data_IF_514884203692
#
_entry.id   IF_514884203692
#
_cell.length_a   1.000
_cell.length_b   1.000
_cell.length_c   1.000
_cell.angle_alpha   90.00
_cell.angle_beta   90.00
_cell.angle_gamma   90.00
#
_symmetry.space_group_name_H-M   'P 1'
#
loop_
_entity.id
_entity.type
_entity.pdbx_description
1 polymer ?
#
# COMPACT_ATOMS: atom_id res chain seq x y z
N UNK A 1 15.51 -9.78 -41.37
CA UNK A 1 15.84 -9.37 -40.59
C UNK A 1 17.19 -9.09 -40.25
N UNK A 2 17.51 -10.01 -40.09
CA UNK A 2 19.19 -10.22 -39.88
C UNK A 2 20.60 -10.01 -40.86
N UNK A 3 20.39 -9.39 -41.91
CA UNK A 3 21.09 -8.91 -42.45
C UNK A 3 21.30 -7.24 -42.18
N UNK A 4 20.39 -6.64 -41.90
CA UNK A 4 20.72 -4.85 -41.13
C UNK A 4 21.45 -4.69 -39.75
N UNK A 5 21.58 -6.25 -38.73
CA UNK A 5 22.20 -5.79 -37.82
C UNK A 5 23.78 -6.37 -37.52
N UNK A 6 24.41 -7.22 -38.62
CA UNK A 6 25.99 -7.19 -39.21
C UNK A 6 26.54 -6.11 -39.65
N UNK A 7 26.22 -4.81 -40.07
CA UNK A 7 26.78 -3.37 -40.66
C UNK A 7 26.88 -3.10 -39.37
N UNK A 8 25.80 -2.65 -38.60
CA UNK A 8 26.11 -1.53 -37.14
C UNK A 8 26.67 -2.26 -36.16
N UNK A 9 27.16 -3.48 -35.86
CA UNK A 9 27.86 -4.23 -34.77
C UNK A 9 29.75 -3.85 -35.13
N UNK A 10 29.91 -3.26 -35.83
CA UNK A 10 31.87 -3.58 -35.91
C UNK A 10 32.04 -2.51 -35.36
N UNK A 11 31.68 -1.76 -34.36
CA UNK A 11 32.44 -0.89 -33.14
C UNK A 11 30.80 -0.90 -32.34
N UNK A 12 30.98 -1.24 -31.48
CA UNK A 12 30.35 -1.10 -30.56
C UNK A 12 30.80 0.34 -29.50
N UNK A 13 29.57 1.12 -29.19
CA UNK A 13 30.65 2.13 -28.45
C UNK A 13 30.44 1.94 -26.75
N UNK A 14 31.12 2.26 -26.25
CA UNK A 14 30.94 2.77 -24.66
C UNK A 14 31.66 4.00 -24.14
N UNK A 15 30.22 4.97 -23.67
CA UNK A 15 30.80 6.22 -22.92
C UNK A 15 31.17 7.09 -24.50
N UNK A 16 30.85 6.87 -25.90
CA UNK A 16 31.35 7.39 -26.56
C UNK A 16 32.70 7.18 -27.74
N UNK A 17 33.37 6.06 -26.68
CA UNK A 17 34.72 5.64 -27.70
C UNK A 17 34.60 4.32 -28.53
N UNK A 18 34.43 4.26 -30.09
CA UNK A 18 34.05 2.83 -30.74
C UNK A 18 35.39 2.20 -30.35
N UNK A 19 35.39 0.48 -30.46
CA UNK A 19 36.35 -0.13 -30.16
C UNK A 19 35.86 -1.75 -31.14
N UNK A 20 36.56 -2.34 -31.34
CA UNK A 20 36.73 -3.52 -32.14
C UNK A 20 36.76 -4.74 -31.02
N UNK A 21 35.53 -5.40 -30.74
CA UNK A 21 35.25 -6.58 -30.02
C UNK A 21 35.19 -7.95 -30.52
N UNK A 22 36.52 -8.60 -30.46
CA UNK A 22 37.23 -9.69 -30.62
C UNK A 22 35.99 -10.77 -30.02
N UNK A 23 35.95 -11.20 -29.08
CA UNK A 23 35.24 -11.61 -28.22
C UNK A 23 34.68 -11.31 -26.79
N UNK A 24 33.58 -11.98 -26.38
CA UNK A 24 32.71 -11.53 -25.25
C UNK A 24 32.59 -12.80 -24.07
N UNK A 25 33.01 -12.76 -22.83
CA UNK A 25 32.63 -13.85 -22.22
C UNK A 25 31.33 -13.38 -20.83
N UNK A 26 29.95 -14.19 -21.01
CA UNK A 26 29.22 -13.90 -19.92
C UNK A 26 29.31 -14.56 -19.36
N UNK A 27 29.07 -14.31 -17.62
CA UNK A 27 28.88 -15.93 -16.92
C UNK A 27 26.64 -15.47 -16.62
N UNK A 28 26.65 -17.08 -16.63
CA UNK A 28 24.56 -16.76 -16.61
C UNK A 28 24.40 -18.23 -15.61
N UNK A 29 23.76 -17.43 -14.93
CA UNK A 29 23.50 -18.90 -13.46
C UNK A 29 22.36 -18.21 -12.71
N UNK A 30 22.18 -19.23 -11.50
CA UNK A 30 21.37 -18.96 -10.45
C UNK A 30 21.91 -18.81 -8.99
N UNK A 31 21.90 -17.86 -8.49
CA UNK A 31 22.37 -18.41 -7.30
C UNK A 31 21.63 -19.10 -6.11
N UNK A 32 22.05 -19.91 -5.66
CA UNK A 32 21.83 -21.38 -5.24
C UNK A 32 22.11 -21.38 -3.79
N UNK A 33 21.93 -21.38 -2.57
CA UNK A 33 22.19 -21.94 -1.51
C UNK A 33 22.00 -23.14 -0.95
N UNK A 34 22.82 -23.85 -0.89
CA UNK A 34 22.81 -25.16 -0.23
C UNK A 34 22.61 -25.26 1.33
N UNK A 35 21.40 -26.30 1.72
CA UNK A 35 21.36 -26.13 3.25
C UNK A 35 21.81 -27.83 3.79
N UNK A 36 22.74 -28.33 4.98
CA UNK A 36 23.03 -29.28 4.86
C UNK A 36 22.62 -29.80 6.15
N UNK A 37 21.71 -30.94 6.32
CA UNK A 37 20.82 -31.35 7.77
C UNK A 37 21.58 -32.02 8.30
N UNK A 38 22.33 -32.27 9.57
CA UNK A 38 22.77 -33.63 10.36
C UNK A 38 21.44 -35.07 10.28
N UNK A 39 22.19 -35.86 9.38
CA UNK A 39 21.52 -37.16 9.88
C UNK A 39 20.79 -36.87 8.67
N UNK A 40 21.21 -36.53 7.53
CA UNK A 40 20.38 -36.89 6.29
C UNK A 40 21.20 -36.59 5.04
N UNK A 41 20.98 -37.07 4.27
CA UNK A 41 21.56 -37.06 3.36
C UNK A 41 21.42 -36.54 1.86
N UNK A 42 20.14 -36.07 1.97
CA UNK A 42 19.51 -35.15 1.41
C UNK A 42 20.13 -33.64 1.26
N UNK A 43 20.51 -32.97 0.37
CA UNK A 43 20.27 -31.30 0.39
C UNK A 43 19.11 -30.41 0.32
N UNK A 44 18.66 -29.68 0.96
CA UNK A 44 18.08 -28.73 0.99
C UNK A 44 17.97 -27.57 0.09
N UNK A 45 17.88 -26.84 -1.48
CA UNK A 45 18.13 -26.01 -2.06
C UNK A 45 17.46 -24.71 -2.18
N UNK A 46 17.96 -23.79 -1.76
CA UNK A 46 17.33 -22.00 -2.09
C UNK A 46 17.63 -21.66 -3.08
N UNK A 47 16.48 -21.71 -4.26
CA UNK A 47 17.14 -20.10 -5.18
C UNK A 47 16.91 -18.98 -4.60
N UNK A 48 18.09 -17.88 -4.58
CA UNK A 48 17.98 -16.49 -4.18
C UNK A 48 18.18 -15.56 -5.68
N UNK A 49 17.88 -16.11 -6.38
CA UNK A 49 17.66 -15.38 -7.65
C UNK A 49 18.78 -15.60 -9.05
N UNK A 50 18.26 -14.77 -10.14
CA UNK A 50 19.53 -15.09 -11.27
C UNK A 50 20.86 -13.84 -10.95
N UNK A 51 21.87 -14.85 -11.26
CA UNK A 51 22.97 -14.50 -11.17
C UNK A 51 23.56 -13.87 -12.42
N UNK A 52 23.71 -12.39 -12.21
CA UNK A 52 24.24 -11.17 -13.38
C UNK A 52 25.30 -11.55 -12.87
N UNK A 53 25.95 -12.50 -14.27
CA UNK A 53 27.94 -12.57 -13.61
C UNK A 53 28.49 -11.27 -14.82
N UNK A 54 29.76 -11.01 -14.23
CA UNK A 54 30.21 -10.29 -15.35
C UNK A 54 30.87 -10.30 -16.78
N UNK A 55 30.53 -9.28 -17.65
CA UNK A 55 30.90 -9.42 -18.80
C UNK A 55 31.86 -9.06 -19.14
N UNK A 56 33.05 -10.01 -19.52
CA UNK A 56 34.01 -9.81 -19.76
C UNK A 56 34.13 -9.46 -21.77
N UNK A 57 35.00 -8.66 -21.83
CA UNK A 57 35.16 -8.09 -23.40
C UNK A 57 36.44 -7.39 -23.74
N UNK A 58 37.21 -8.52 -24.64
CA UNK A 58 38.25 -8.37 -25.16
C UNK A 58 38.45 -7.69 -26.48
N UNK A 59 38.85 -6.45 -26.49
CA UNK A 59 38.72 -5.64 -27.63
C UNK A 59 40.11 -5.16 -28.58
N UNK A 60 39.92 -4.43 -29.18
CA UNK A 60 41.24 -3.73 -30.48
C UNK A 60 40.76 -2.15 -30.65
N UNK A 61 41.61 -1.46 -30.30
CA UNK A 61 41.63 -0.20 -30.86
C UNK A 61 42.66 -0.12 -32.02
N UNK A 62 41.95 0.03 -33.34
CA UNK A 62 42.68 0.12 -34.73
C UNK A 62 42.63 1.48 -35.34
N UNK A 63 43.86 1.73 -35.86
CA UNK A 63 43.90 2.88 -36.70
C UNK A 63 45.29 3.73 -36.81
N UNK A 64 44.99 4.98 -37.42
CA UNK A 64 46.74 5.20 -37.12
C UNK A 64 46.26 6.66 -36.17
N UNK A 65 45.31 6.88 -35.39
CA UNK A 65 45.33 7.55 -34.43
C UNK A 65 44.95 6.68 -32.86
N UNK A 66 45.01 5.38 -32.80
CA UNK A 66 45.11 4.10 -31.67
C UNK A 66 45.42 4.81 -30.56
N UNK A 67 46.60 5.52 -30.77
CA UNK A 67 47.00 6.00 -28.94
C UNK A 67 46.21 7.26 -28.49
N UNK A 68 45.69 8.01 -29.46
CA UNK A 68 44.07 8.96 -29.20
C UNK A 68 43.55 8.33 -28.28
N UNK A 69 42.88 7.36 -29.31
CA UNK A 69 41.40 6.56 -28.85
C UNK A 69 41.76 5.56 -27.44
N UNK A 70 42.95 5.35 -27.65
CA UNK A 70 43.47 4.65 -26.04
C UNK A 70 43.44 5.72 -25.33
N UNK A 71 43.72 7.01 -24.91
CA UNK A 71 43.91 8.15 -24.29
C UNK A 71 42.37 8.34 -23.86
N UNK A 72 41.08 8.43 -25.19
CA UNK A 72 39.77 8.70 -24.73
C UNK A 72 39.19 7.46 -23.40
N UNK A 73 39.37 6.42 -24.17
CA UNK A 73 39.11 4.96 -23.78
C UNK A 73 39.48 5.31 -21.73
N UNK A 74 40.81 5.42 -21.74
CA UNK A 74 41.18 5.64 -20.30
C UNK A 74 40.58 6.44 -19.65
N UNK A 75 40.51 7.71 -20.59
CA UNK A 75 39.80 8.65 -19.37
C UNK A 75 38.24 8.21 -19.61
N UNK A 76 37.73 7.51 -20.35
CA UNK A 76 35.93 7.06 -19.92
C UNK A 76 35.72 5.80 -18.75
N UNK A 77 37.18 5.09 -19.04
CA UNK A 77 37.13 4.05 -18.11
C UNK A 77 37.42 5.15 -16.57
N UNK A 78 37.81 6.09 -16.24
CA UNK A 78 38.43 6.82 -14.75
C UNK A 78 36.38 7.89 -14.72
N UNK A 79 35.68 7.60 -15.87
CA UNK A 79 34.79 8.73 -15.69
C UNK A 79 33.22 7.77 -14.41
N UNK A 80 33.13 8.46 -13.25
CA UNK A 80 32.06 7.80 -12.47
C UNK A 80 30.76 7.19 -13.00
N UNK A 81 29.97 6.32 -11.99
CA UNK A 81 28.77 6.06 -12.54
C UNK A 81 28.44 5.24 -13.65
N UNK A 82 27.28 4.54 -13.83
CA UNK A 82 27.23 4.14 -15.21
C UNK A 82 27.15 4.33 -16.50
N UNK A 83 27.39 4.14 -17.64
CA UNK A 83 28.11 3.69 -19.15
C UNK A 83 26.91 3.49 -20.04
N UNK A 84 26.05 3.38 -21.31
CA UNK A 84 25.69 2.52 -21.92
C UNK A 84 26.92 1.75 -22.63
N UNK A 85 26.72 0.44 -22.56
CA UNK A 85 27.20 -0.14 -23.59
C UNK A 85 26.56 -0.85 -24.85
N UNK A 86 26.68 -0.65 -25.74
CA UNK A 86 26.32 -1.20 -27.02
C UNK A 86 26.55 -2.89 -27.68
N UNK A 87 26.22 -3.90 -26.82
CA UNK A 87 26.99 -4.70 -27.43
C UNK A 87 26.75 -5.85 -28.44
N UNK A 88 27.15 -6.39 -29.23
CA UNK A 88 26.93 -6.64 -30.20
C UNK A 88 25.80 -8.31 -30.51
N UNK A 89 25.86 -8.78 -29.47
CA UNK A 89 25.05 -9.94 -29.16
C UNK A 89 23.86 -10.18 -28.02
N UNK A 90 24.59 -8.77 -27.10
CA UNK A 90 23.22 -8.41 -26.03
C UNK A 90 22.61 -7.47 -25.98
N UNK A 91 22.77 -6.64 -27.26
CA UNK A 91 22.03 -5.26 -27.08
C UNK A 91 22.63 -3.86 -26.56
N UNK A 92 21.79 -3.24 -25.95
CA UNK A 92 22.02 -1.99 -25.32
C UNK A 92 21.83 -1.86 -24.22
N UNK A 93 22.96 -2.10 -23.02
CA UNK A 93 23.02 -2.49 -21.78
C UNK A 93 23.76 -0.98 -20.72
N UNK A 94 23.07 -1.03 -19.48
CA UNK A 94 23.34 0.23 -18.59
C UNK A 94 24.41 -0.54 -18.18
N UNK A 95 25.78 -0.33 -17.80
CA UNK A 95 27.03 -1.29 -16.91
C UNK A 95 27.94 -0.38 -16.26
N UNK A 96 28.48 -1.06 -15.66
CA UNK A 96 29.45 -0.34 -15.09
C UNK A 96 31.23 -1.25 -14.89
N UNK A 97 31.90 -0.87 -15.06
CA UNK A 97 33.32 -1.23 -15.09
C UNK A 97 33.44 -2.04 -13.62
N UNK A 98 33.78 -3.06 -13.42
CA UNK A 98 34.06 -4.05 -12.12
C UNK A 98 35.25 -3.85 -11.58
N UNK A 99 35.89 -3.98 -12.52
CA UNK A 99 37.39 -4.18 -12.51
C UNK A 99 38.02 -3.13 -13.54
N UNK A 100 39.28 -2.77 -13.49
CA UNK A 100 40.41 -1.38 -13.65
C UNK A 100 40.52 -2.46 -15.00
N UNK A 101 40.19 -1.35 -16.13
CA UNK A 101 40.28 -1.67 -17.51
C UNK A 101 41.90 -2.18 -18.33
N UNK A 102 42.07 -2.72 -18.37
CA UNK A 102 43.86 -2.87 -19.24
C UNK A 102 43.50 -2.59 -20.20
N UNK A 103 44.75 -1.71 -20.65
CA UNK A 103 44.80 -1.29 -22.26
C UNK A 103 46.57 -1.92 -22.76
N UNK A 104 46.71 -2.29 -23.24
CA UNK A 104 48.13 -3.00 -23.87
C UNK A 104 48.39 -2.38 -25.12
N UNK A 105 49.54 -1.75 -25.21
CA UNK A 105 50.19 -1.31 -26.54
C UNK A 105 51.80 -2.16 -26.65
N UNK A 106 51.56 -2.57 -27.56
CA UNK A 106 52.73 -3.47 -27.54
C UNK A 106 53.64 -2.57 -28.73
N UNK A 107 55.08 -2.18 -29.21
CA UNK A 107 55.71 -1.79 -29.96
C UNK A 107 56.02 -2.99 -31.56
N UNK A 108 55.78 -4.01 -31.08
CA UNK A 108 55.66 -4.98 -32.26
C UNK A 108 54.15 -4.91 -33.09
N UNK A 109 53.47 -4.65 -32.62
CA UNK A 109 52.16 -4.20 -33.27
C UNK A 109 51.48 -2.72 -33.35
N UNK A 110 51.96 -1.73 -34.00
CA UNK A 110 51.74 -0.40 -34.18
C UNK A 110 50.75 -0.76 -35.16
N UNK A 111 49.62 0.60 -34.46
CA UNK A 111 48.63 1.23 -35.13
C UNK A 111 47.47 0.29 -34.40
N UNK A 112 47.73 -0.69 -33.25
CA UNK A 112 47.19 -1.41 -32.53
C UNK A 112 46.93 -1.07 -31.27
N UNK A 113 46.21 -1.31 -29.95
CA UNK A 113 46.17 -1.42 -28.51
C UNK A 113 44.80 -2.26 -28.02
N UNK A 114 45.62 -3.30 -27.91
CA UNK A 114 44.55 -4.21 -26.83
C UNK A 114 43.25 -3.69 -25.66
N UNK A 115 42.37 -4.22 -26.06
CA UNK A 115 41.65 -3.57 -24.20
C UNK A 115 41.37 -4.82 -23.35
N UNK A 116 41.10 -4.87 -22.17
CA UNK A 116 40.71 -5.91 -21.60
C UNK A 116 39.66 -5.33 -20.81
N UNK A 117 38.48 -5.68 -20.78
CA UNK A 117 37.29 -4.64 -19.73
C UNK A 117 36.28 -6.01 -19.20
N UNK A 118 36.04 -5.75 -17.95
CA UNK A 118 35.26 -6.55 -17.55
C UNK A 118 33.93 -5.72 -17.15
N UNK A 119 32.91 -5.97 -16.99
CA UNK A 119 31.35 -4.94 -17.05
C UNK A 119 30.37 -5.72 -16.32
N UNK A 120 30.02 -4.65 -15.30
CA UNK A 120 28.46 -6.29 -14.42
C UNK A 120 27.08 -4.69 -15.27
N UNK A 121 26.42 -5.12 -14.89
CA UNK A 121 24.95 -4.75 -15.35
C UNK A 121 24.56 -3.66 -14.11
N UNK A 122 24.68 -2.39 -14.45
CA UNK A 122 23.95 -2.04 -13.57
C UNK A 122 22.47 -2.00 -13.46
N UNK A 123 22.05 -2.46 -12.08
CA UNK A 123 20.89 -2.23 -11.58
C UNK A 123 20.40 -1.20 -10.79
N UNK A 124 19.56 -0.80 -11.31
CA UNK A 124 18.79 0.37 -9.70
C UNK A 124 19.09 -0.34 -8.78
N UNK A 125 19.88 0.83 -7.65
CA UNK A 125 19.33 0.24 -6.29
C UNK A 125 17.78 0.25 -6.54
N UNK A 126 17.23 -1.10 -5.12
CA UNK A 126 15.70 -1.02 -4.57
C UNK A 126 15.80 0.45 -4.52
N UNK A 127 14.29 1.29 -5.00
CA UNK A 127 14.10 1.84 -4.33
C UNK A 127 13.99 1.57 -2.89
N UNK A 128 14.21 1.67 -1.61
CA UNK A 128 13.64 1.67 -0.46
C UNK A 128 11.71 1.81 -0.65
N UNK A 129 11.10 0.79 -0.50
CA UNK A 129 9.63 0.63 -0.38
C UNK A 129 9.08 1.94 0.94
N UNK A 130 8.80 3.14 0.44
CA UNK A 130 8.44 3.95 1.32
C UNK A 130 7.14 3.48 2.66
N UNK A 131 7.54 2.81 3.52
CA UNK A 131 6.18 2.32 4.44
C UNK A 131 5.18 3.42 4.53
N UNK A 132 4.18 3.39 3.62
CA UNK A 132 3.41 4.25 3.80
C UNK A 132 2.10 4.01 4.90
N UNK A 133 1.82 2.30 5.26
CA UNK A 133 1.04 2.02 6.13
C UNK A 133 1.50 2.48 7.21
N UNK A 134 2.77 2.89 7.93
CA UNK A 134 3.36 3.33 9.36
C UNK A 134 2.86 4.88 9.10
N UNK A 135 3.02 5.61 8.03
CA UNK A 135 2.93 7.16 7.97
C UNK A 135 1.74 7.32 8.07
N UNK A 136 0.76 6.16 7.60
CA UNK A 136 -0.87 6.66 7.62
C UNK A 136 -1.09 6.01 9.53
N UNK A 137 -0.38 5.13 10.01
CA UNK A 137 -1.14 5.00 11.71
C UNK A 137 -0.61 6.43 11.90
N UNK A 138 0.79 6.68 11.85
CA UNK A 138 1.42 8.01 12.66
C UNK A 138 0.52 9.07 12.53
N UNK A 139 0.25 9.13 11.41
CA UNK A 139 -0.95 10.34 10.99
C UNK A 139 -2.71 10.38 11.59
N UNK A 140 -2.76 9.40 11.79
CA UNK A 140 -4.08 9.01 12.56
C UNK A 140 -3.87 8.88 14.31
N UNK A 141 -2.92 8.71 14.65
CA UNK A 141 -2.46 8.98 16.39
C UNK A 141 -2.75 11.02 16.30
N UNK A 142 -1.60 11.44 15.08
CA UNK A 142 -1.60 12.70 15.50
C UNK A 142 -3.28 13.14 15.31
N UNK A 143 -3.92 12.99 14.05
CA UNK A 143 -5.52 13.73 14.28
C UNK A 143 -5.88 13.49 15.28
N UNK A 144 -6.07 11.97 15.66
CA UNK A 144 -6.47 11.80 17.13
C UNK A 144 -5.98 12.68 18.26
N UNK A 145 -5.03 13.04 18.37
CA UNK A 145 -3.94 13.52 19.87
C UNK A 145 -4.30 15.20 19.67
N UNK A 146 -4.34 15.71 18.45
CA UNK A 146 -4.58 17.30 18.06
C UNK A 146 -6.11 17.29 18.80
N UNK A 147 -7.04 16.22 18.04
CA UNK A 147 -8.72 16.34 18.37
C UNK A 147 -8.84 16.57 20.20
N UNK A 148 -8.16 15.49 20.88
CA UNK A 148 -7.49 15.46 22.30
C UNK A 148 -7.64 16.95 23.10
N UNK A 149 -6.69 17.21 22.65
CA UNK A 149 -6.05 18.99 22.39
C UNK A 149 -7.30 19.72 22.59
N UNK A 150 -8.11 19.89 21.28
CA UNK A 150 -8.48 20.41 21.29
C UNK A 150 -9.89 20.54 22.19
N UNK A 151 -10.29 19.46 22.72
CA UNK A 151 -11.40 19.07 23.96
C UNK A 151 -10.75 19.51 25.00
N UNK A 152 -9.94 19.27 25.22
CA UNK A 152 -8.87 19.78 26.77
C UNK A 152 -8.76 21.21 26.47
N UNK A 153 -8.73 21.81 25.45
CA UNK A 153 -8.50 23.31 25.51
C UNK A 153 -9.90 24.19 25.63
N UNK A 154 -11.44 23.51 25.09
CA UNK A 154 -12.15 24.09 25.18
C UNK A 154 -13.06 23.71 26.34
N UNK A 155 -13.17 22.97 26.85
CA UNK A 155 -13.60 22.23 28.05
C UNK A 155 -12.65 22.60 29.56
N UNK A 156 -11.93 23.09 29.74
CA UNK A 156 -10.96 23.41 30.99
C UNK A 156 -11.15 24.74 31.24
N UNK A 157 -11.88 25.60 30.71
CA UNK A 157 -12.07 26.97 31.03
C UNK A 157 -13.37 27.05 31.29
N UNK A 158 -14.22 26.22 31.09
CA UNK A 158 -15.77 25.88 31.95
C UNK A 158 -15.47 25.33 33.04
N UNK A 159 -15.19 26.37 33.92
CA UNK A 159 -16.20 26.20 35.05
C UNK A 159 -17.59 26.64 34.91
N UNK A 160 -18.42 25.77 34.44
CA UNK A 160 -19.50 25.78 33.79
C UNK A 160 -20.99 26.44 34.25
N UNK A 161 -21.47 27.54 33.65
CA UNK A 161 -23.31 27.87 33.86
C UNK A 161 -23.47 26.43 33.67
N UNK A 162 -24.67 26.08 34.12
CA UNK A 162 -25.98 25.14 33.90
C UNK A 162 -25.74 24.83 32.44
N UNK A 163 -25.98 25.79 31.65
CA UNK A 163 -25.93 26.03 30.34
C UNK A 163 -25.29 24.87 29.37
N UNK A 164 -24.03 24.51 29.71
CA UNK A 164 -22.89 24.19 29.13
C UNK A 164 -23.22 22.61 29.71
N UNK A 165 -23.71 22.00 30.72
CA UNK A 165 -23.89 20.79 31.06
C UNK A 165 -25.35 20.01 29.71
N UNK A 166 -26.52 21.48 29.35
CA UNK A 166 -27.32 21.38 28.63
C UNK A 166 -26.96 21.26 27.10
N UNK A 167 -26.03 21.38 27.08
CA UNK A 167 -25.31 21.41 25.76
C UNK A 167 -24.17 19.72 25.91
N UNK A 168 -23.98 19.52 26.56
CA UNK A 168 -23.04 18.22 26.62
C UNK A 168 -24.24 17.27 26.47
N UNK A 169 -25.44 17.22 27.65
CA UNK A 169 -26.35 16.12 27.36
C UNK A 169 -26.89 16.17 25.93
N UNK A 170 -27.30 17.40 25.32
CA UNK A 170 -28.01 17.26 23.66
C UNK A 170 -27.35 17.16 22.97
N UNK A 171 -25.34 17.16 22.88
CA UNK A 171 -24.36 16.28 22.45
C UNK A 171 -24.49 15.02 22.28
N UNK A 172 -24.51 14.61 23.46
CA UNK A 172 -24.46 13.06 23.88
C UNK A 172 -25.79 12.43 23.13
N UNK A 173 -26.52 13.10 23.64
CA UNK A 173 -27.97 12.63 22.57
C UNK A 173 -28.12 12.30 21.54
N UNK A 174 -27.57 13.42 20.80
CA UNK A 174 -27.61 13.22 19.26
C UNK A 174 -26.59 12.24 18.60
N UNK A 175 -24.85 12.73 19.08
CA UNK A 175 -23.83 11.35 18.97
C UNK A 175 -24.35 10.12 18.89
N UNK A 176 -25.12 9.65 20.24
CA UNK A 176 -25.45 8.10 20.83
C UNK A 176 -26.93 7.95 19.61
N UNK A 177 -27.54 9.08 19.37
CA UNK A 177 -28.50 8.87 18.01
C UNK A 177 -27.62 8.48 16.84
N UNK A 178 -26.58 9.03 16.40
CA UNK A 178 -26.56 9.22 15.27
C UNK A 178 -25.17 7.73 15.26
N UNK A 179 -24.77 7.12 16.12
CA UNK A 179 -23.75 5.81 16.37
C UNK A 179 -25.22 4.46 16.36
N UNK A 180 -26.02 4.92 16.87
CA UNK A 180 -27.46 3.51 16.71
C UNK A 180 -27.88 3.60 14.95
N UNK A 181 -27.92 4.34 14.65
CA UNK A 181 -28.49 4.92 13.50
C UNK A 181 -27.50 3.81 12.65
N UNK A 182 -26.32 3.78 12.18
CA UNK A 182 -25.03 3.43 12.27
C UNK A 182 -25.11 1.67 12.68
N UNK A 183 -24.99 1.39 13.80
CA UNK A 183 -25.45 0.22 14.20
C UNK A 183 -26.64 -0.52 14.01
N UNK A 184 -27.18 -0.02 13.45
CA UNK A 184 -28.62 -0.50 13.17
C UNK A 184 -28.92 -0.98 11.53
N UNK A 185 -27.36 -0.46 10.78
CA UNK A 185 -27.17 -0.88 9.80
C UNK A 185 -25.99 -2.50 9.52
N UNK A 186 -25.85 -2.86 10.99
CA UNK A 186 -24.82 -4.28 10.94
C UNK A 186 -25.91 -5.04 11.37
N UNK A 187 -27.60 -5.25 10.41
CA UNK A 187 -28.54 -6.49 11.05
C UNK A 187 -27.70 -7.61 10.92
N UNK A 188 -27.18 -8.24 12.25
CA UNK A 188 -26.85 -9.70 12.26
C UNK A 188 -25.43 -10.25 12.84
N UNK A 189 -24.76 -9.12 13.36
CA UNK A 189 -23.27 -9.33 14.13
C UNK A 189 -23.38 -8.35 15.15
N UNK A 190 -23.94 -10.09 16.55
CA UNK A 190 -24.39 -9.36 17.72
C UNK A 190 -23.16 -9.29 18.98
N UNK A 191 -21.92 -9.63 18.37
CA UNK A 191 -20.57 -9.24 18.89
C UNK A 191 -20.21 -8.00 18.55
N UNK A 192 -20.40 -7.35 17.26
CA UNK A 192 -19.46 -5.89 17.22
C UNK A 192 -20.29 -5.34 17.83
N UNK A 193 -21.92 -5.61 18.01
CA UNK A 193 -22.98 -4.90 19.09
C UNK A 193 -22.13 -4.99 20.54
N UNK A 194 -21.74 -5.95 20.89
CA UNK A 194 -21.31 -6.11 22.03
C UNK A 194 -19.91 -5.65 22.32
N UNK A 195 -19.27 -5.12 21.86
CA UNK A 195 -17.99 -3.82 22.02
C UNK A 195 -18.67 -2.46 22.08
N UNK A 196 -19.29 -2.14 21.14
CA UNK A 196 -19.89 -0.55 21.03
C UNK A 196 -20.79 -0.67 22.00
N UNK A 197 -21.85 -1.30 22.99
CA UNK A 197 -22.84 -1.42 23.12
C UNK A 197 -22.57 -0.91 24.90
N UNK A 198 -21.19 -1.15 25.89
CA UNK A 198 -21.08 -0.41 26.93
C UNK A 198 -20.07 0.97 26.14
N UNK A 199 -19.59 1.02 25.27
CA UNK A 199 -19.12 2.29 24.60
C UNK A 199 -20.24 3.56 24.45
N UNK A 200 -21.19 2.88 23.62
CA UNK A 200 -22.39 3.98 23.53
C UNK A 200 -22.56 4.56 24.89
N UNK A 201 -23.29 3.34 26.02
CA UNK A 201 -23.30 4.10 27.32
C UNK A 201 -22.64 4.73 27.78
N UNK A 202 -21.41 4.40 27.87
CA UNK A 202 -20.43 6.01 28.51
C UNK A 202 -20.58 7.40 27.54
N UNK A 203 -21.00 6.74 26.44
CA UNK A 203 -21.55 8.77 25.39
C UNK A 203 -22.36 9.11 25.72
N UNK A 204 -23.23 8.53 26.51
CA UNK A 204 -24.62 8.70 26.61
C UNK A 204 -24.65 8.97 27.59
N UNK A 205 -23.83 8.46 28.40
CA UNK A 205 -23.52 9.14 30.11
C UNK A 205 -22.32 10.50 30.16
N UNK A 206 -22.26 10.93 29.03
CA UNK A 206 -21.70 12.15 29.03
C UNK A 206 -22.42 13.65 29.98
N UNK A 207 -23.55 13.32 29.23
CA UNK A 207 -24.99 14.23 29.74
C UNK A 207 -24.63 14.35 31.30
N UNK A 208 -24.84 13.35 31.59
CA UNK A 208 -25.28 13.05 33.32
C UNK A 208 -23.71 13.48 34.24
N UNK A 209 -22.22 13.39 33.68
CA UNK A 209 -21.23 13.75 34.51
C UNK A 209 -21.16 15.00 35.06
N UNK A 210 -20.94 14.80 36.29
CA UNK A 210 -20.15 16.28 37.26
C UNK A 210 -18.94 16.99 36.74
N UNK A 211 -19.66 18.07 36.95
CA UNK A 211 -18.62 19.32 36.15
C UNK A 211 -17.54 19.27 36.72
N UNK A 212 -16.58 17.98 36.98
CA UNK A 212 -15.14 18.22 37.52
C UNK A 212 -13.97 18.48 36.48
N UNK A 213 -12.85 18.56 36.79
CA UNK A 213 -11.55 18.42 36.53
C UNK A 213 -11.21 17.45 35.21
N UNK A 214 -12.12 16.49 35.71
CA UNK A 214 -12.18 15.11 34.81
C UNK A 214 -12.67 15.12 33.82
N UNK A 215 -13.65 15.82 33.28
CA UNK A 215 -14.73 15.92 32.27
C UNK A 215 -14.07 16.19 31.06
N UNK A 216 -12.93 17.06 30.84
CA UNK A 216 -12.21 16.69 29.21
C UNK A 216 -12.00 15.35 28.88
N UNK A 217 -11.30 14.54 30.04
CA UNK A 217 -11.04 13.36 29.98
C UNK A 217 -12.27 12.15 29.64
N UNK A 218 -13.10 12.90 30.29
CA UNK A 218 -14.11 11.85 30.54
C UNK A 218 -14.96 12.07 28.82
N UNK A 219 -15.32 12.85 28.73
CA UNK A 219 -15.81 12.87 27.12
C UNK A 219 -14.96 12.90 25.98
N UNK A 220 -13.79 12.94 26.32
CA UNK A 220 -13.28 12.47 25.09
C UNK A 220 -13.13 11.28 24.80
N UNK A 221 -13.24 10.28 26.26
CA UNK A 221 -13.08 8.69 26.26
C UNK A 221 -14.86 8.61 25.68
N UNK A 222 -15.41 9.00 25.57
CA UNK A 222 -16.99 8.94 25.64
C UNK A 222 -17.30 9.17 23.97
N UNK A 223 -16.21 10.01 23.40
CA UNK A 223 -16.24 10.22 21.81
C UNK A 223 -15.65 9.02 21.01
N UNK A 224 -14.99 9.02 21.66
CA UNK A 224 -13.79 7.59 21.32
C UNK A 224 -14.32 6.31 21.12
N UNK A 225 -14.76 6.16 22.43
CA UNK A 225 -14.85 4.68 22.75
C UNK A 225 -15.94 3.78 21.50
N UNK A 226 -17.23 4.72 21.15
CA UNK A 226 -17.34 3.95 20.02
C UNK A 226 -16.87 3.75 18.80
N UNK A 227 -16.29 4.59 17.80
CA UNK A 227 -15.74 4.53 16.69
C UNK A 227 -14.37 3.25 17.32
N UNK A 228 -13.39 3.74 17.99
CA UNK A 228 -12.59 2.65 18.65
C UNK A 228 -12.94 1.18 18.75
N UNK A 229 -14.35 0.84 18.92
CA UNK A 229 -14.61 -0.15 19.54
C UNK A 229 -15.42 -1.39 18.04
N UNK A 230 -15.60 -0.42 17.26
CA UNK A 230 -16.13 -0.67 15.49
C UNK A 230 -14.67 -1.04 14.90
N UNK A 231 -13.61 0.19 14.90
CA UNK A 231 -12.48 -0.76 14.29
C UNK A 231 -11.89 -2.04 14.74
N UNK A 232 -11.88 -2.00 16.18
CA UNK A 232 -11.43 -3.11 16.77
C UNK A 232 -12.05 -4.42 16.18
N UNK A 233 -13.07 -4.02 16.19
CA UNK A 233 -13.99 -5.54 15.63
C UNK A 233 -13.74 -5.69 14.49
N UNK A 234 -13.37 -4.73 13.42
CA UNK A 234 -12.79 -4.88 12.26
C UNK A 234 -11.46 -5.24 11.91
N UNK A 235 -10.58 -4.67 12.62
CA UNK A 235 -9.23 -4.60 12.36
C UNK A 235 -8.87 -6.33 12.84
N UNK A 236 -8.29 -6.99 12.15
CA UNK A 236 -7.98 -8.34 12.61
C UNK A 236 -6.08 -8.28 13.12
N UNK A 237 -6.90 -9.00 14.67
CA UNK A 237 -5.51 -8.98 15.41
C UNK A 237 -4.53 -9.45 14.93
N UNK A 238 -3.04 -9.44 14.58
CA UNK A 238 -2.21 -10.08 13.83
C UNK A 238 -1.93 -11.72 14.67
N UNK A 239 -2.03 -12.74 13.68
CA UNK A 239 -1.33 -13.77 14.01
C UNK A 239 -0.75 -14.62 15.43
N UNK A 240 -1.26 -14.88 16.10
CA UNK A 240 -0.23 -15.61 17.22
C UNK A 240 0.73 -15.79 17.22
N UNK A 241 1.89 -15.55 17.84
CA UNK A 241 3.26 -16.18 17.21
C UNK A 241 3.13 -17.34 18.00
N UNK A 242 2.92 -18.34 16.88
CA UNK A 242 3.37 -19.77 17.08
C UNK A 242 4.40 -20.41 17.29
N UNK A 243 4.65 -20.11 18.97
CA UNK A 243 6.08 -20.76 19.53
C UNK A 243 6.07 -22.20 18.84
N UNK A 244 7.11 -22.59 19.20
CA UNK A 244 7.65 -24.19 19.14
C UNK A 244 6.92 -24.97 19.85
N UNK A 245 5.88 -25.55 19.55
CA UNK A 245 5.27 -26.75 20.30
C UNK A 245 3.58 -26.24 20.02
N UNK A 246 3.61 -25.43 19.71
CA UNK A 246 1.60 -25.26 19.76
C UNK A 246 0.96 -26.16 19.01
N UNK A 247 0.33 -27.08 19.53
CA UNK A 247 -0.51 -27.78 19.09
C UNK A 247 -1.76 -28.11 17.67
N UNK A 248 -1.71 -28.12 16.58
CA UNK A 248 -2.58 -27.72 15.56
C UNK A 248 -4.16 -27.68 15.89
N UNK A 249 -4.60 -28.15 17.14
CA UNK A 249 -5.45 -28.32 17.44
C UNK A 249 -6.34 -26.81 18.13
N UNK A 250 -5.13 -26.26 19.09
CA UNK A 250 -5.38 -24.91 19.66
C UNK A 250 -5.12 -23.33 18.67
N UNK A 251 -4.38 -24.18 17.51
CA UNK A 251 -4.37 -23.01 16.03
C UNK A 251 -5.59 -22.79 15.27
N UNK A 252 -6.56 -24.23 14.90
CA UNK A 252 -7.71 -24.31 14.96
C UNK A 252 -8.90 -23.62 15.42
N UNK A 253 -8.95 -23.85 16.85
CA UNK A 253 -10.08 -23.21 18.14
C UNK A 253 -9.81 -21.47 17.37
N UNK A 254 -8.54 -21.27 17.86
CA UNK A 254 -7.91 -19.65 17.73
C UNK A 254 -8.82 -19.14 16.40
N UNK A 255 -8.76 -19.43 15.19
CA UNK A 255 -9.01 -19.44 13.50
C UNK A 255 -10.63 -19.64 13.80
N UNK A 256 -11.05 -20.49 14.42
CA UNK A 256 -12.86 -20.28 14.28
C UNK A 256 -13.25 -19.65 15.26
N UNK A 257 -13.01 -19.19 16.57
CA UNK A 257 -13.08 -18.30 17.18
C UNK A 257 -12.95 -16.74 16.60
N UNK A 258 -11.86 -16.37 16.14
CA UNK A 258 -11.67 -15.64 14.90
C UNK A 258 -12.61 -15.10 14.17
N UNK A 259 -12.60 -15.91 13.07
CA UNK A 259 -13.92 -16.09 12.22
C UNK A 259 -15.43 -15.76 12.41
N UNK A 260 -15.86 -16.25 13.66
CA UNK A 260 -17.22 -15.58 14.27
C UNK A 260 -17.26 -14.19 15.02
N UNK A 261 -15.92 -13.59 15.45
CA UNK A 261 -15.94 -12.43 16.12
C UNK A 261 -15.64 -11.55 15.06
N UNK A 262 -15.70 -11.08 13.94
CA UNK A 262 -15.06 -10.65 12.94
C UNK A 262 -16.52 -9.91 12.16
N UNK A 263 -16.59 -7.69 12.45
CA UNK A 263 -17.03 -7.44 11.76
C UNK A 263 -16.10 -7.22 10.24
N UNK A 264 -17.19 -7.45 8.99
CA UNK A 264 -16.17 -7.12 7.40
C UNK A 264 -16.00 -5.27 8.27
N UNK A 265 -14.71 -5.30 7.40
CA UNK A 265 -13.87 -4.20 7.39
C UNK A 265 -14.78 -3.10 6.34
N UNK A 266 -15.51 -3.70 5.38
CA UNK A 266 -16.16 -2.71 4.59
C UNK A 266 -17.62 -2.24 5.37
N UNK A 267 -18.34 -3.04 6.06
CA UNK A 267 -18.95 -2.32 6.73
C UNK A 267 -19.26 -1.82 8.21
N UNK A 268 -17.73 -1.94 8.72
CA UNK A 268 -17.52 -0.70 9.58
C UNK A 268 -16.62 0.60 8.95
N UNK A 269 -16.10 0.22 7.64
CA UNK A 269 -16.34 1.63 7.32
C UNK A 269 -17.24 2.22 6.81
N UNK A 270 -18.40 1.85 6.52
CA UNK A 270 -19.99 2.68 6.15
C UNK A 270 -20.43 3.23 7.70
N UNK A 271 -20.63 2.36 8.72
CA UNK A 271 -21.00 2.64 9.60
C UNK A 271 -20.00 4.08 10.13
N UNK A 272 -19.05 4.04 10.25
CA UNK A 272 -17.78 5.18 10.69
C UNK A 272 -18.05 6.48 9.61
N UNK A 273 -17.91 6.51 8.42
CA UNK A 273 -18.49 6.99 7.56
C UNK A 273 -19.75 7.95 7.72
N UNK A 274 -20.97 7.05 7.87
CA UNK A 274 -22.14 7.48 7.83
C UNK A 274 -22.38 8.28 9.37
N UNK A 275 -21.04 7.80 10.21
CA UNK A 275 -21.64 8.42 11.56
C UNK A 275 -20.73 10.07 11.43
N UNK A 276 -19.56 9.86 10.88
CA UNK A 276 -19.04 10.88 10.98
C UNK A 276 -19.66 11.80 9.74
N UNK A 277 -20.72 12.06 9.03
CA UNK A 277 -20.99 12.78 8.07
C UNK A 277 -22.55 13.37 9.52
N UNK A 278 -23.08 12.51 10.31
CA UNK A 278 -24.28 13.29 11.45
C UNK A 278 -23.68 13.98 12.47
N UNK A 279 -22.42 13.44 12.43
CA UNK A 279 -21.24 14.01 13.54
C UNK A 279 -20.61 15.89 12.73
N UNK A 280 -20.57 15.79 11.68
CA UNK A 280 -19.99 16.98 10.42
C UNK A 280 -21.46 18.12 10.99
N UNK A 281 -22.52 17.82 10.88
CA UNK A 281 -24.13 18.69 11.45
C UNK A 281 -23.99 19.12 12.80
N UNK A 282 -23.64 18.15 13.78
CA UNK A 282 -23.15 18.81 15.38
C UNK A 282 -21.93 19.52 15.48
N UNK A 283 -20.90 19.90 14.68
CA UNK A 283 -20.10 20.95 14.41
C UNK A 283 -20.68 22.27 13.99
N UNK A 284 -21.91 22.25 13.48
CA UNK A 284 -22.88 23.26 12.97
C UNK A 284 -23.29 24.42 14.48
N UNK A 285 -23.53 23.25 15.46
CA UNK A 285 -23.93 23.41 16.87
C UNK A 285 -23.70 24.86 18.09
N UNK A 286 -24.02 24.90 18.61
CA UNK A 286 -23.17 25.40 19.71
C UNK A 286 -22.07 25.28 20.70
N UNK A 287 -21.36 24.49 20.25
CA UNK A 287 -20.35 23.54 21.01
C UNK A 287 -19.50 23.13 19.71
N UNK A 288 -19.09 23.28 18.68
CA UNK A 288 -18.67 22.99 17.24
C UNK A 288 -17.39 22.18 17.69
N UNK A 289 -16.92 22.50 18.07
CA UNK A 289 -15.48 21.66 18.77
C UNK A 289 -16.10 20.13 19.39
N UNK A 290 -17.07 20.02 20.20
CA UNK A 290 -17.55 18.34 19.76
C UNK A 290 -17.56 17.90 18.72
N UNK A 291 -18.45 18.51 18.02
CA UNK A 291 -18.59 17.63 16.85
C UNK A 291 -17.66 17.15 16.04
N UNK A 292 -16.77 18.41 15.51
CA UNK A 292 -15.12 18.28 14.85
C UNK A 292 -14.76 17.47 15.77
N UNK A 293 -14.38 16.82 17.02
CA UNK A 293 -13.52 16.13 17.75
C UNK A 293 -14.50 14.98 17.65
N UNK A 294 -15.57 14.39 17.31
CA UNK A 294 -16.00 13.21 17.08
C UNK A 294 -16.52 12.61 15.57
N UNK A 295 -16.07 14.15 14.86
CA UNK A 295 -16.20 13.59 13.12
C UNK A 295 -14.52 13.11 13.17
N UNK A 296 -13.72 13.97 14.02
CA UNK A 296 -12.56 13.53 13.28
C UNK A 296 -11.50 12.76 13.86
N UNK A 297 -12.10 11.85 14.89
CA UNK A 297 -12.04 10.64 15.39
C UNK A 297 -12.73 9.40 14.60
N UNK A 298 -13.97 9.53 14.16
CA UNK A 298 -14.86 8.76 12.77
C UNK A 298 -13.59 8.50 11.95
N UNK A 299 -13.18 9.42 11.47
CA UNK A 299 -12.76 9.70 10.10
C UNK A 299 -11.33 8.87 10.38
N UNK A 300 -11.10 9.28 11.18
CA UNK A 300 -9.35 8.65 11.54
C UNK A 300 -9.57 7.03 11.75
N UNK A 301 -10.22 6.56 12.33
CA UNK A 301 -10.34 5.41 12.36
C UNK A 301 -11.39 4.33 11.33
N UNK A 302 -12.08 5.23 10.51
CA UNK A 302 -12.40 5.16 9.10
C UNK A 302 -11.03 4.93 8.27
N UNK A 303 -10.28 5.63 8.21
CA UNK A 303 -8.75 5.62 7.78
C UNK A 303 -8.09 4.22 8.08
N UNK A 304 -8.28 4.10 9.53
CA UNK A 304 -7.14 2.67 10.11
C UNK A 304 -7.85 1.64 9.54
N UNK A 305 -9.18 1.58 9.48
CA UNK A 305 -10.19 0.25 8.69
C UNK A 305 -9.89 0.13 7.44
N UNK A 306 -9.67 1.34 6.49
CA UNK A 306 -9.69 1.04 4.90
C UNK A 306 -8.41 0.81 4.68
N UNK A 307 -6.96 0.43 5.52
CA UNK A 307 -6.14 0.36 5.52
C UNK A 307 -5.86 -1.06 5.38
N UNK A 308 -6.35 -1.50 6.21
CA UNK A 308 -6.66 -3.08 6.79
C UNK A 308 -7.90 -4.15 5.88
N UNK A 309 -8.41 -3.22 4.86
CA UNK A 309 -9.51 -3.91 3.82
C UNK A 309 -8.77 -5.00 2.51
N UNK A 310 -8.82 -5.99 2.60
CA UNK A 310 -8.45 -6.62 1.32
C UNK A 310 -9.01 -5.98 -0.06
N UNK A 311 -8.94 -4.99 -0.60
CA UNK A 311 -8.88 -5.25 -2.07
C UNK A 311 -9.09 -5.92 -3.05
N UNK A 312 -9.81 -6.50 -4.12
CA UNK A 312 -10.21 -7.51 -4.45
C UNK A 312 -10.10 -6.39 -6.33
N UNK A 313 -10.47 -5.20 -6.06
CA UNK A 313 -10.30 -4.65 -7.17
C UNK A 313 -9.75 -3.09 -7.48
N UNK A 314 -8.76 -2.61 -8.63
CA UNK A 314 -8.69 -1.36 -8.69
C UNK A 314 -10.19 -0.55 -8.49
N UNK A 315 -11.11 -0.76 -8.76
CA UNK A 315 -12.62 -0.07 -8.78
C UNK A 315 -12.99 0.20 -7.22
N UNK A 316 -13.13 -0.88 -6.55
CA UNK A 316 -13.16 -0.85 -5.26
C UNK A 316 -12.44 0.16 -4.20
N UNK A 317 -11.02 -0.33 -4.86
CA UNK A 317 -10.05 1.43 -3.67
C UNK A 317 -10.36 2.11 -4.33
N UNK A 318 -10.40 2.12 -5.22
CA UNK A 318 -10.50 4.08 -5.94
C UNK A 318 -12.20 4.33 -5.32
N UNK A 319 -13.14 3.73 -5.18
CA UNK A 319 -14.23 4.18 -4.25
C UNK A 319 -14.40 4.31 -3.30
N UNK A 320 -13.20 3.24 -2.29
CA UNK A 320 -13.25 3.76 -0.91
C UNK A 320 -12.21 4.97 -0.68
N UNK A 321 -11.57 5.11 -2.03
CA UNK A 321 -11.07 6.13 -1.48
C UNK A 321 -10.96 7.69 -1.85
N UNK A 322 -12.38 7.68 -2.97
CA UNK A 322 -13.05 8.77 -3.12
C UNK A 322 -14.00 9.07 -1.54
N UNK A 323 -14.37 8.03 -1.01
CA UNK A 323 -15.44 8.13 0.01
C UNK A 323 -14.78 9.04 1.28
N UNK A 324 -13.45 8.14 1.82
CA UNK A 324 -12.21 8.91 2.26
C UNK A 324 -12.01 9.81 2.24
N UNK A 325 -11.67 10.46 1.27
CA UNK A 325 -10.98 12.04 0.77
C UNK A 325 -12.38 12.79 0.82
N UNK A 326 -13.59 12.32 0.28
CA UNK A 326 -14.36 12.94 0.82
C UNK A 326 -14.83 13.27 2.32
N UNK A 327 -14.73 12.21 2.99
CA UNK A 327 -15.29 12.72 4.55
C UNK A 327 -13.88 13.22 5.28
N UNK A 328 -13.07 13.54 4.94
CA UNK A 328 -11.42 13.61 5.19
C UNK A 328 -11.62 15.44 4.54
N UNK A 329 -11.97 16.07 3.53
CA UNK A 329 -12.32 17.02 3.39
C UNK A 329 -12.87 17.88 4.06
N UNK A 330 -14.53 17.15 4.38
CA UNK A 330 -15.07 18.08 5.09
C UNK A 330 -14.74 17.99 6.62
N UNK A 331 -14.33 17.30 7.15
CA UNK A 331 -13.57 17.35 8.51
C UNK A 331 -12.29 18.46 8.45
N UNK A 332 -11.82 18.75 7.50
CA UNK A 332 -10.98 20.04 7.63
C UNK A 332 -11.64 20.49 7.17
N UNK A 333 -12.24 21.11 5.91
CA UNK A 333 -13.02 22.45 6.36
C UNK A 333 -14.10 22.41 7.19
N UNK A 334 -14.73 21.87 8.00
CA UNK A 334 -15.02 22.23 9.88
C UNK A 334 -13.92 22.81 10.64
N UNK A 335 -13.22 22.02 10.58
CA UNK A 335 -11.83 22.63 11.18
C UNK A 335 -11.23 24.04 10.70
N UNK A 336 -11.37 24.13 9.33
CA UNK A 336 -10.84 25.60 8.61
C UNK A 336 -11.82 26.69 9.25
N UNK A 337 -13.11 26.23 8.92
CA UNK A 337 -13.85 27.12 9.62
C UNK A 337 -14.07 27.79 11.23
N UNK A 338 -13.53 26.96 11.98
CA UNK A 338 -13.38 26.80 13.38
C UNK A 338 -12.13 28.07 13.37
N UNK A 339 -11.51 27.25 12.92
CA UNK A 339 -9.90 27.95 12.98
C UNK A 339 -9.57 29.59 12.75
N UNK A 340 -10.52 29.56 12.12
CA UNK A 340 -10.90 31.59 11.63
C UNK A 340 -11.08 32.12 12.82
N UNK A 341 -11.91 31.55 14.16
CA UNK A 341 -12.29 32.27 14.91
C UNK A 341 -11.38 31.64 16.13
N UNK A 342 -10.71 30.62 16.00
CA UNK A 342 -9.84 29.85 16.94
C UNK A 342 -8.90 28.94 16.68
N UNK A 343 -8.12 30.03 16.03
CA UNK A 343 -6.81 29.57 15.64
C UNK A 343 -6.03 28.62 15.89
N UNK A 344 -5.61 28.76 17.51
CA UNK A 344 -4.55 28.21 18.34
C UNK A 344 -5.30 27.08 19.13
N UNK A 345 -6.93 26.77 18.73
CA UNK A 345 -7.44 25.90 19.38
C UNK A 345 -7.83 24.64 18.07
N UNK A 346 -8.48 25.26 17.01
CA UNK A 346 -8.62 24.54 15.84
C UNK A 346 -7.94 23.85 14.83
N UNK A 347 -6.84 25.41 14.97
CA UNK A 347 -5.79 25.16 13.52
C UNK A 347 -4.62 23.43 13.57
N UNK A 348 -4.47 23.06 14.99
CA UNK A 348 -3.55 22.10 15.11
C UNK A 348 -4.21 20.71 14.24
N UNK A 349 -5.77 20.77 14.59
CA UNK A 349 -6.86 19.73 14.45
C UNK A 349 -6.87 19.62 12.64
N UNK A 350 -6.86 20.76 11.92
CA UNK A 350 -7.34 21.09 10.90
C UNK A 350 -5.53 20.64 9.85
N UNK A 351 -4.83 20.73 10.77
CA UNK A 351 -3.30 20.66 10.24
C UNK A 351 -3.14 18.91 10.02
N UNK A 352 -3.54 18.18 10.92
CA UNK A 352 -3.61 16.98 11.17
C UNK A 352 -4.16 16.37 10.29
N UNK A 353 -5.48 16.72 10.22
CA UNK A 353 -6.80 16.28 8.84
C UNK A 353 -6.63 16.24 7.62
N UNK A 354 -5.63 17.79 7.48
CA UNK A 354 -5.16 17.34 6.10
C UNK A 354 -3.43 17.13 6.14
N UNK A 355 -3.23 16.44 6.33
CA UNK A 355 -1.56 16.09 6.70
C UNK A 355 -2.47 14.29 6.42
N UNK A 356 -3.24 13.48 7.31
CA UNK A 356 -4.09 12.26 7.08
C UNK A 356 -4.55 12.19 6.05
N UNK A 357 -5.17 12.90 5.15
CA UNK A 357 -5.65 12.85 3.99
C UNK A 357 -4.59 12.91 2.96
N UNK A 358 -3.58 13.35 2.89
CA UNK A 358 -2.50 13.57 2.07
C UNK A 358 -1.96 12.00 2.12
N UNK A 359 -1.58 11.57 3.51
CA UNK A 359 -0.90 10.15 3.33
C UNK A 359 -1.97 9.01 3.34
N UNK A 360 -3.20 9.13 4.05
CA UNK A 360 -4.49 8.19 3.10
C UNK A 360 -4.76 7.99 1.51
N UNK A 361 -4.75 8.92 1.15
CA UNK A 361 -4.53 9.11 -0.64
C UNK A 361 -2.81 8.58 -1.53
N UNK A 362 -2.08 9.00 -0.82
CA UNK A 362 -0.91 8.34 -0.83
C UNK A 362 -0.96 6.39 -0.85
N UNK A 363 -1.08 6.18 0.28
CA UNK A 363 -0.99 5.02 0.60
C UNK A 363 -2.49 3.91 -0.22
N UNK A 364 -3.73 4.43 -0.56
CA UNK A 364 -4.39 4.04 -0.80
C UNK A 364 -4.27 4.16 -2.95
N UNK A 365 -3.23 5.16 -3.26
CA UNK A 365 -3.17 5.27 -4.93
C UNK A 365 -2.12 4.23 -5.36
N UNK A 366 -0.95 3.98 -4.17
CA UNK A 366 -0.08 2.97 -4.23
C UNK A 366 -0.30 1.40 -4.54
N UNK A 367 -1.15 1.03 -3.13
CA UNK A 367 -1.74 0.15 -3.43
C UNK A 367 -2.58 -0.40 -4.83
N UNK A 368 -3.66 0.44 -5.38
CA UNK A 368 -4.21 0.82 -6.68
C UNK A 368 -3.92 0.53 -7.98
N UNK A 369 -2.59 1.13 -7.46
CA UNK A 369 -1.63 0.69 -8.81
C UNK A 369 -0.97 -1.09 -9.30
N UNK A 370 -1.53 -1.95 -8.03
CA UNK A 370 -1.22 -3.27 -7.83
C UNK A 370 -2.58 -4.02 -8.58
N UNK A 371 -3.83 -3.83 -8.35
CA UNK A 371 -4.75 -4.28 -8.24
C UNK A 371 -5.37 -4.93 -9.79
N UNK A 372 -5.86 -5.87 -9.81
CA UNK A 372 -6.67 -6.18 -11.24
C UNK A 372 -7.50 -5.08 -11.47
N UNK A 373 -7.77 -4.87 -12.77
CA UNK A 373 -9.16 -4.36 -13.13
C UNK A 373 -10.30 -4.93 -13.59
N UNK A 374 -11.63 -4.44 -12.83
CA UNK A 374 -12.89 -5.00 -13.71
C UNK A 374 -12.62 -4.91 -14.91
N UNK A 375 -12.89 -5.58 -15.78
CA UNK A 375 -13.54 -5.31 -17.38
C UNK A 375 -15.32 -6.22 -17.21
N UNK A 376 -15.47 -5.52 -18.39
CA UNK A 376 -17.00 -6.13 -18.77
C UNK A 376 -16.43 -7.18 -20.05
N UNK A 377 -17.03 -8.48 -19.84
CA UNK A 377 -16.74 -9.08 -21.27
C UNK A 377 -17.55 -9.76 -21.31
N UNK A 378 -18.66 -10.00 -22.69
CA UNK A 378 -19.69 -10.39 -23.10
C UNK A 378 -19.57 -11.72 -23.87
N UNK A 379 -19.51 -12.93 -23.19
CA UNK A 379 -19.19 -13.92 -24.22
C UNK A 379 -20.71 -14.03 -25.71
N UNK A 380 -20.09 -14.52 -26.43
CA UNK A 380 -20.98 -14.63 -27.81
C UNK A 380 -22.53 -15.56 -27.54
N UNK A 381 -22.65 -16.28 -26.76
CA UNK A 381 -23.22 -17.36 -26.59
C UNK A 381 -23.02 -17.87 -25.05
N UNK A 382 -24.61 -18.71 -24.53
CA UNK A 382 -23.78 -19.71 -23.29
C UNK A 382 -22.82 -20.60 -23.66
N UNK A 383 -21.69 -20.19 -22.62
CA UNK A 383 -20.94 -20.47 -22.48
C UNK A 383 -20.34 -21.36 -20.78
N UNK A 384 -19.38 -22.20 -20.51
CA UNK A 384 -19.14 -22.97 -19.67
C UNK A 384 -17.66 -22.03 -18.87
N UNK A 385 -18.13 -21.68 -18.03
CA UNK A 385 -17.27 -20.77 -17.09
C UNK A 385 -15.58 -21.08 -17.09
N UNK A 386 -15.19 -22.69 -17.64
CA UNK A 386 -13.95 -22.81 -17.72
C UNK A 386 -13.83 -21.99 -18.80
N UNK A 387 -14.47 -21.99 -20.61
CA UNK A 387 -13.66 -21.80 -21.18
C UNK A 387 -13.78 -19.73 -21.04
N UNK A 388 -14.36 -19.31 -20.29
CA UNK A 388 -14.48 -18.01 -19.74
C UNK A 388 -12.95 -17.37 -19.16
N UNK A 389 -12.65 -18.70 -18.16
CA UNK A 389 -11.03 -18.68 -17.33
C UNK A 389 -10.16 -18.91 -17.82
N UNK A 390 -9.93 -19.58 -18.94
CA UNK A 390 -9.42 -20.16 -20.10
C UNK A 390 -8.71 -19.01 -20.79
N UNK A 391 -10.07 -18.67 -21.13
CA UNK A 391 -9.91 -16.85 -21.88
C UNK A 391 -9.37 -16.05 -21.55
N UNK A 392 -9.21 -15.73 -20.25
CA UNK A 392 -8.87 -14.87 -19.31
C UNK A 392 -7.34 -15.40 -18.80
N UNK A 393 -7.22 -16.40 -18.29
CA UNK A 393 -6.03 -17.11 -17.83
C UNK A 393 -4.53 -17.04 -18.99
N UNK A 394 -4.78 -17.17 -20.17
CA UNK A 394 -4.35 -17.31 -21.75
C UNK A 394 -3.77 -18.89 -21.14
N UNK A 395 -2.29 -18.85 -21.00
CA UNK A 395 -1.50 -19.89 -20.90
C UNK A 395 -0.73 -19.96 -19.37
N UNK A 396 -1.62 -19.55 -18.41
CA UNK A 396 -1.14 -19.79 -16.95
C UNK A 396 -2.23 -20.56 -16.64
N UNK A 397 -2.30 -22.05 -16.29
CA UNK A 397 -2.80 -22.97 -15.79
C UNK A 397 -3.34 -22.43 -14.29
N UNK A 398 -2.39 -22.23 -13.80
CA UNK A 398 -2.64 -21.97 -12.21
C UNK A 398 -3.38 -20.97 -11.76
N UNK A 399 -3.51 -20.15 -12.96
CA UNK A 399 -5.20 -18.93 -12.53
C UNK A 399 -6.49 -19.65 -12.79
N UNK A 400 -6.02 -20.76 -13.51
CA UNK A 400 -8.03 -21.17 -14.13
C UNK A 400 -8.59 -21.35 -13.07
N UNK A 401 -8.76 -22.24 -12.34
CA UNK A 401 -9.54 -21.95 -11.04
C UNK A 401 -9.97 -20.87 -9.79
N UNK A 402 -8.95 -20.19 -9.70
CA UNK A 402 -9.23 -18.92 -9.24
C UNK A 402 -10.11 -17.64 -10.17
N UNK A 403 -9.98 -17.47 -10.93
CA UNK A 403 -11.11 -17.43 -12.63
C UNK A 403 -11.91 -17.31 -12.66
N UNK A 404 -12.20 -19.13 -12.37
CA UNK A 404 -13.69 -19.67 -12.63
C UNK A 404 -14.70 -19.22 -11.32
N UNK A 405 -13.97 -19.25 -10.60
CA UNK A 405 -14.72 -19.20 -8.74
C UNK A 405 -14.66 -18.03 -8.70
N UNK A 406 -13.96 -16.44 -9.19
CA UNK A 406 -14.00 -15.16 -8.83
C UNK A 406 -15.57 -15.06 -10.36
N UNK A 407 -15.39 -15.47 -10.87
CA UNK A 407 -16.83 -15.85 -12.39
C UNK A 407 -17.63 -15.44 -11.97
N UNK A 408 -18.04 -16.74 -11.40
CA UNK A 408 -19.42 -17.06 -10.62
C UNK A 408 -19.72 -16.39 -9.46
N UNK A 409 -18.75 -15.87 -8.52
CA UNK A 409 -19.07 -15.27 -7.41
C UNK A 409 -19.62 -14.19 -7.59
N UNK A 410 -18.94 -13.22 -8.44
CA UNK A 410 -18.85 -12.01 -8.70
C UNK A 410 -19.94 -11.31 -9.56
N UNK A 411 -20.59 -12.65 -10.56
CA UNK A 411 -21.82 -12.26 -11.24
C UNK A 411 -22.94 -12.93 -10.80
N UNK A 412 -22.78 -14.17 -9.05
CA UNK A 412 -23.47 -14.36 -8.70
C UNK A 412 -24.13 -15.77 -9.76
N UNK A 413 -23.51 -16.06 -10.70
CA UNK A 413 -23.46 -17.10 -11.35
C UNK A 413 -23.48 -18.71 -10.70
N UNK A 414 -24.91 -19.14 -10.74
CA UNK A 414 -25.43 -20.71 -9.95
C UNK A 414 -25.11 -22.09 -10.43
N UNK A 415 -24.55 -21.80 -12.26
CA UNK A 415 -24.47 -23.08 -12.77
C UNK A 415 -23.39 -22.82 -13.75
N UNK A 416 -22.38 -23.36 -13.43
CA UNK A 416 -21.32 -22.90 -14.20
C UNK A 416 -21.14 -23.50 -15.55
N UNK A 417 -21.78 -24.43 -15.70
CA UNK A 417 -21.95 -24.71 -17.03
C UNK A 417 -22.33 -24.21 -18.70
N UNK A 418 -23.18 -23.42 -17.76
CA UNK A 418 -23.83 -22.68 -18.78
C UNK A 418 -23.99 -21.15 -18.29
N UNK A 419 -22.77 -20.52 -17.98
CA UNK A 419 -22.77 -18.86 -17.73
C UNK A 419 -23.72 -17.89 -19.00
N UNK A 420 -24.77 -17.12 -19.30
CA UNK A 420 -25.39 -16.86 -20.15
C UNK A 420 -24.45 -15.41 -20.85
N UNK A 421 -24.92 -15.74 -22.03
CA UNK A 421 -24.33 -14.41 -22.82
C UNK A 421 -24.77 -13.17 -22.53
N UNK A 422 -24.17 -12.50 -21.37
CA UNK A 422 -24.60 -11.29 -20.83
C UNK A 422 -23.42 -10.62 -20.39
N UNK A 423 -23.81 -9.23 -20.36
CA UNK A 423 -22.21 -8.53 -19.33
C UNK A 423 -21.50 -9.06 -18.46
N UNK A 424 -20.66 -9.86 -18.45
CA UNK A 424 -20.02 -10.84 -16.96
C UNK A 424 -19.01 -9.28 -16.59
N UNK A 425 -18.95 -9.51 -15.34
CA UNK A 425 -17.90 -9.11 -15.07
C UNK A 425 -16.66 -9.59 -14.57
N UNK A 426 -15.71 -9.28 -14.94
CA UNK A 426 -14.30 -10.28 -14.51
C UNK A 426 -13.01 -9.50 -14.61
N UNK A 427 -12.08 -9.77 -13.98
CA UNK A 427 -10.80 -9.57 -13.03
C UNK A 427 -10.04 -9.85 -14.36
N UNK A 428 -9.15 -8.94 -14.41
CA UNK A 428 -8.05 -8.79 -15.34
C UNK A 428 -6.16 -8.00 -14.94
#
# INVERSE_FOLDING_TARGET
MWRRCWRSCRRPPWRGVEFHMLDSRSEVGRRIQSFVFPGRDDLVHQDLGAVTGPIQVNALLVGDDYLRQARRMANACRQPGPGTLVHPWLGELAVVLSEPASITLEDRRRRVAALEMTFEVYGSPPVPAVDTLGQVLDAIDEARAEARAMLRAVLAPLALPLAAARYLSDFASAAGSSWRYGLGRLSGSSLALAGAGPALSALVAIGSLPLSAALPEAVSAGIEGVPDAIAAAAILPPPPAIGPGGSTATITSALADRDQAQLDPRLALDVLLVAADQQAQMAMGELPQLGLAAQSHAVALAVSVAADIPYESQQEAMAVRARLDGALAAAAEVAARLSADRPLVAGPVWRALVQLRLVANRDLTARTGRLPVVETLTPPGAVSVWLVAQHLAGSELSRLLPLAEDVLSRNRIRRGWAVPAAPLEVLR
#
